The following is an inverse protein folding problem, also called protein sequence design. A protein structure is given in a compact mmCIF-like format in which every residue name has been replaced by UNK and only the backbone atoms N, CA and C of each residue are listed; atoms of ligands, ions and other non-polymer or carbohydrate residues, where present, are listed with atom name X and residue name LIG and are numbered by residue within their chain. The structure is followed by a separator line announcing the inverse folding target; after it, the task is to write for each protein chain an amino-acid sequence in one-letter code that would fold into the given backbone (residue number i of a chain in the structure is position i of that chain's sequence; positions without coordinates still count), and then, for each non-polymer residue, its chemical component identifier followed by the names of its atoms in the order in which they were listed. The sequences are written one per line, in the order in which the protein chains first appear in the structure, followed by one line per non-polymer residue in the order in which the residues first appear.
data_IF_889221507985
#
_entry.id   IF_889221507985
#
_cell.length_a   1.000
_cell.length_b   1.000
_cell.length_c   1.000
_cell.angle_alpha   90.00
_cell.angle_beta   90.00
_cell.angle_gamma   90.00
#
_symmetry.space_group_name_H-M   'P 1'
#
loop_
_entity.id
_entity.type
_entity.pdbx_description
1 polymer ?
#
# COMPACT_ATOMS: atom_id res chain seq x y z
N UNK A 1 14.93 -43.50 -29.23
CA UNK A 1 13.89 -42.63 -29.40
C UNK A 1 13.08 -43.05 -28.12
N UNK A 2 13.43 -42.42 -26.83
CA UNK A 2 13.07 -42.16 -25.52
C UNK A 2 12.60 -40.57 -26.43
N UNK A 3 11.20 -40.38 -26.10
CA UNK A 3 10.30 -39.42 -26.02
C UNK A 3 10.37 -38.49 -24.67
N UNK A 4 11.40 -37.30 -24.16
CA UNK A 4 11.11 -36.62 -23.33
C UNK A 4 10.02 -36.34 -22.61
N UNK A 5 8.95 -36.21 -21.91
CA UNK A 5 7.65 -35.19 -21.19
C UNK A 5 8.24 -34.19 -20.58
N UNK A 6 8.54 -33.31 -21.71
CA UNK A 6 8.31 -32.24 -20.99
C UNK A 6 6.74 -31.58 -20.31
N UNK A 7 7.18 -31.83 -18.70
CA UNK A 7 6.04 -31.35 -17.73
C UNK A 7 6.04 -29.72 -17.49
N UNK A 8 4.94 -29.39 -18.51
CA UNK A 8 4.30 -27.78 -18.66
C UNK A 8 4.35 -27.50 -17.24
N UNK A 9 5.33 -26.52 -16.16
CA UNK A 9 4.94 -25.83 -15.13
C UNK A 9 4.38 -24.77 -15.14
N UNK A 10 3.34 -25.32 -15.54
CA UNK A 10 2.01 -24.08 -15.06
C UNK A 10 2.40 -24.00 -13.73
N UNK A 11 2.92 -22.59 -13.78
CA UNK A 11 3.37 -21.49 -12.64
C UNK A 11 1.78 -21.39 -11.89
N UNK A 12 1.55 -22.35 -10.62
CA UNK A 12 0.24 -22.33 -9.93
C UNK A 12 -0.17 -20.21 -10.14
N UNK A 13 -1.43 -19.69 -10.59
CA UNK A 13 -1.73 -18.85 -10.12
C UNK A 13 -1.95 -17.93 -8.99
N UNK A 14 -2.05 -19.03 -8.22
CA UNK A 14 -1.90 -19.34 -6.63
C UNK A 14 -1.30 -18.25 -6.04
N UNK A 15 0.24 -18.09 -6.43
CA UNK A 15 1.31 -17.62 -5.93
C UNK A 15 0.90 -15.75 -5.69
N UNK A 16 0.32 -15.50 -6.71
CA UNK A 16 -0.01 -14.80 -7.45
C UNK A 16 -1.09 -13.61 -6.26
N UNK A 17 -1.86 -14.66 -5.70
CA UNK A 17 -2.73 -14.86 -5.05
C UNK A 17 -2.83 -14.69 -3.01
N UNK A 18 -1.73 -15.25 -3.20
CA UNK A 18 -1.19 -15.27 -1.81
C UNK A 18 -0.11 -13.69 -1.14
N UNK A 19 0.03 -13.30 -1.93
CA UNK A 19 0.41 -11.79 -1.53
C UNK A 19 -0.79 -11.13 -1.58
N UNK A 20 -1.52 -11.26 -2.40
CA UNK A 20 -2.73 -9.73 -2.01
C UNK A 20 -3.76 -10.23 -0.88
N UNK A 21 -3.56 -11.40 -0.74
CA UNK A 21 -4.30 -12.07 0.70
C UNK A 21 -3.61 -11.79 1.69
N UNK A 22 -2.15 -11.64 1.75
CA UNK A 22 -0.79 -11.55 2.76
C UNK A 22 -1.12 -9.74 3.27
N UNK A 23 -1.47 -9.30 2.39
CA UNK A 23 -1.61 -7.61 2.49
C UNK A 23 -3.37 -7.60 3.77
N UNK A 24 -4.26 -8.09 3.27
CA UNK A 24 -5.04 -7.98 4.53
C UNK A 24 -4.50 -8.56 5.84
N UNK A 25 -3.74 -7.66 6.54
CA UNK A 25 -3.68 -7.71 7.64
C UNK A 25 -4.03 -8.78 9.08
N UNK A 26 -3.97 -10.04 8.52
CA UNK A 26 -4.35 -11.12 9.45
C UNK A 26 -3.60 -12.54 8.87
N UNK A 27 -2.17 -12.29 9.76
CA UNK A 27 -2.16 -13.39 10.01
C UNK A 27 -0.19 -13.84 9.62
N UNK A 28 0.44 -12.58 9.49
CA UNK A 28 2.04 -12.47 9.29
C UNK A 28 2.50 -12.36 10.70
N UNK A 29 3.44 -12.98 11.21
CA UNK A 29 4.47 -12.90 12.04
C UNK A 29 5.02 -11.10 12.18
N UNK A 30 5.69 -10.33 13.54
CA UNK A 30 6.14 -8.97 12.82
C UNK A 30 7.84 -9.41 12.20
N UNK A 31 8.24 -11.00 12.63
CA UNK A 31 9.44 -11.14 12.32
C UNK A 31 9.16 -11.69 10.99
N UNK A 32 8.52 -12.30 10.25
CA UNK A 32 7.94 -12.58 8.38
C UNK A 32 8.09 -11.17 7.51
N UNK A 33 6.96 -10.11 8.38
CA UNK A 33 7.00 -8.78 7.71
C UNK A 33 8.46 -8.14 7.59
N UNK A 34 8.86 -8.30 8.60
CA UNK A 34 10.27 -7.58 8.86
C UNK A 34 10.96 -8.14 7.69
N UNK A 35 11.20 -9.69 7.61
CA UNK A 35 11.98 -10.12 6.48
C UNK A 35 11.63 -9.94 5.47
N UNK A 36 10.58 -9.33 4.77
CA UNK A 36 10.26 -9.35 3.54
C UNK A 36 10.49 -8.53 3.23
N UNK A 37 10.61 -6.98 3.98
CA UNK A 37 11.14 -5.80 4.00
C UNK A 37 12.45 -5.88 3.82
N UNK A 38 13.17 -6.37 4.58
CA UNK A 38 14.72 -6.77 4.33
C UNK A 38 14.99 -7.35 3.02
N UNK A 39 14.25 -8.08 2.79
CA UNK A 39 14.14 -9.15 1.46
C UNK A 39 14.03 -8.53 0.33
N UNK A 40 13.29 -7.40 -0.19
CA UNK A 40 13.05 -6.47 -0.82
C UNK A 40 13.79 -5.32 -1.16
N UNK A 41 14.12 -4.75 -0.02
CA UNK A 41 15.42 -3.88 0.13
C UNK A 41 16.98 -4.21 -0.48
N UNK A 42 16.70 -5.36 -0.36
CA UNK A 42 17.89 -6.17 -0.53
C UNK A 42 17.68 -6.11 -2.05
N UNK A 43 17.03 -6.41 -2.22
CA UNK A 43 16.94 -6.49 -3.95
C UNK A 43 17.11 -5.69 -4.78
N UNK A 44 16.39 -4.35 -4.13
CA UNK A 44 16.21 -3.14 -5.06
C UNK A 44 18.02 -2.41 -5.18
N UNK A 45 18.51 -2.60 -3.91
CA UNK A 45 19.73 -2.71 -3.94
C UNK A 45 21.14 -2.98 -5.17
N UNK A 46 20.54 -4.54 -5.02
CA UNK A 46 21.05 -5.20 -6.28
C UNK A 46 20.64 -4.70 -7.36
N UNK A 47 19.48 -3.93 -7.75
CA UNK A 47 19.27 -2.94 -9.36
C UNK A 47 19.68 -2.01 -9.34
N UNK A 48 20.45 -1.47 -7.97
CA UNK A 48 20.82 -0.14 -7.84
C UNK A 48 19.41 0.73 -7.57
N UNK A 49 18.64 1.09 -7.54
CA UNK A 49 17.65 1.34 -6.50
C UNK A 49 17.45 1.51 -5.26
N UNK A 50 18.43 2.55 -5.14
CA UNK A 50 18.81 2.82 -3.97
C UNK A 50 17.46 3.53 -2.93
N UNK A 51 17.11 3.78 -2.08
CA UNK A 51 16.08 4.98 -0.73
C UNK A 51 16.78 5.60 -1.31
N UNK A 52 16.24 7.11 -1.76
CA UNK A 52 16.66 8.33 -1.60
C UNK A 52 16.36 9.04 -0.54
N UNK A 53 17.55 9.63 0.66
CA UNK A 53 17.18 10.06 1.56
C UNK A 53 17.66 11.65 1.65
N UNK A 54 18.54 11.65 1.00
CA UNK A 54 19.10 13.31 0.61
C UNK A 54 18.45 14.69 0.70
N UNK A 55 18.26 15.66 1.04
CA UNK A 55 17.61 16.71 1.11
C UNK A 55 17.64 17.47 0.03
N UNK A 56 18.67 17.15 -1.33
CA UNK A 56 18.60 17.51 -2.62
C UNK A 56 17.53 17.22 -3.71
N UNK A 57 17.12 18.51 -4.41
CA UNK A 57 16.34 17.85 -5.01
C UNK A 57 16.86 17.32 -6.48
N UNK A 58 15.90 16.40 -6.76
CA UNK A 58 16.72 15.67 -7.52
C UNK A 58 15.77 15.05 -8.71
N UNK A 59 15.96 15.29 -9.87
CA UNK A 59 15.18 14.97 -11.22
C UNK A 59 15.41 13.87 -11.65
N UNK A 60 14.31 13.27 -11.78
CA UNK A 60 13.99 11.90 -12.98
C UNK A 60 12.76 11.33 -13.23
N UNK A 61 12.64 10.59 -13.91
CA UNK A 61 11.27 9.97 -14.63
C UNK A 61 10.94 8.74 -13.86
N UNK A 62 9.67 9.15 -13.51
CA UNK A 62 8.81 7.84 -12.83
C UNK A 62 8.63 6.48 -14.06
N UNK A 63 9.02 5.16 -13.22
CA UNK A 63 8.79 4.57 -14.25
C UNK A 63 8.55 3.28 -14.05
N UNK A 64 7.75 3.25 -12.45
CA UNK A 64 7.29 2.19 -11.42
C UNK A 64 7.49 2.52 -10.40
N UNK A 65 6.01 1.91 -9.91
CA UNK A 65 5.07 2.49 -8.69
C UNK A 65 4.73 1.14 -7.92
N UNK A 66 5.26 0.55 -6.67
CA UNK A 66 5.00 -0.98 -5.97
C UNK A 66 4.24 -0.01 -4.81
N UNK A 67 3.23 -0.55 -4.24
CA UNK A 67 2.83 -0.85 -2.71
C UNK A 67 4.16 -1.26 -1.86
N UNK A 68 4.19 -1.07 -1.12
CA UNK A 68 5.51 -0.63 0.40
C UNK A 68 4.87 -0.61 1.90
N UNK A 69 5.33 -1.43 2.35
CA UNK A 69 5.21 -1.08 3.87
C UNK A 69 6.58 -0.63 4.87
N UNK A 70 6.49 0.72 5.34
CA UNK A 70 7.46 1.32 5.96
C UNK A 70 7.30 0.93 7.57
N UNK A 71 8.28 0.75 8.24
CA UNK A 71 8.31 0.54 9.93
C UNK A 71 8.64 1.82 10.34
N UNK A 72 7.72 2.17 11.28
CA UNK A 72 7.56 3.79 11.99
C UNK A 72 8.36 3.54 13.59
N UNK A 73 9.17 4.27 13.60
CA UNK A 73 9.97 3.71 14.97
C UNK A 73 9.13 4.43 16.31
N UNK A 74 9.06 5.65 15.55
CA UNK A 74 8.04 6.24 16.84
C UNK A 74 7.03 5.42 17.28
N UNK A 75 5.99 5.28 16.14
CA UNK A 75 4.88 4.83 16.83
C UNK A 75 4.94 2.87 16.49
N UNK A 76 6.00 2.19 16.82
CA UNK A 76 6.17 1.06 16.79
C UNK A 76 5.37 0.51 16.08
N UNK A 77 5.22 0.70 14.90
CA UNK A 77 4.06 0.00 13.96
C UNK A 77 4.51 0.36 12.24
N UNK A 78 3.72 -0.84 11.41
CA UNK A 78 4.36 -0.79 10.77
C UNK A 78 2.95 0.37 9.66
N UNK A 79 3.36 0.99 8.82
CA UNK A 79 2.66 2.31 8.00
C UNK A 79 2.60 1.82 6.54
N UNK A 80 1.87 1.93 6.03
CA UNK A 80 1.39 1.72 4.14
C UNK A 80 1.89 2.97 3.90
N UNK A 81 2.76 2.68 2.70
CA UNK A 81 3.55 3.26 1.91
C UNK A 81 4.11 2.97 0.40
N UNK A 82 4.18 3.75 -0.44
CA UNK A 82 4.50 3.50 -1.50
C UNK A 82 5.82 3.92 -2.50
N UNK A 83 6.45 3.11 -2.81
CA UNK A 83 7.79 2.77 -3.21
C UNK A 83 7.88 3.18 -4.67
N UNK A 84 7.88 5.02 -5.17
CA UNK A 84 8.20 5.51 -6.20
C UNK A 84 9.75 4.96 -7.17
N UNK A 85 9.91 4.71 -8.06
CA UNK A 85 11.24 4.02 -8.79
C UNK A 85 11.17 5.21 -9.78
N UNK A 86 12.58 5.56 -9.66
CA UNK A 86 12.77 6.81 -10.88
C UNK A 86 14.35 6.59 -11.70
N UNK A 87 14.49 7.48 -12.98
CA UNK A 87 15.49 7.16 -14.09
C UNK A 87 15.85 8.76 -13.83
N UNK A 88 17.03 8.81 -13.66
CA UNK A 88 17.91 10.55 -13.61
C UNK A 88 17.94 10.27 -14.89
N UNK A 89 18.78 12.13 -14.91
CA UNK A 89 19.57 11.82 -16.31
C UNK A 89 20.58 11.70 -17.00
N UNK A 90 21.53 10.80 -15.94
CA UNK A 90 22.53 10.12 -16.40
C UNK A 90 22.56 8.76 -15.90
N UNK A 91 21.56 7.78 -16.34
CA UNK A 91 20.84 6.21 -16.25
C UNK A 91 21.12 6.43 -14.65
N UNK A 92 21.09 7.21 -13.94
CA UNK A 92 21.44 6.57 -12.50
C UNK A 92 19.47 6.22 -11.73
N UNK A 93 19.38 5.35 -11.42
CA UNK A 93 18.36 4.87 -10.82
C UNK A 93 17.93 5.52 -8.98
N UNK A 94 16.83 5.86 -8.73
CA UNK A 94 16.86 5.55 -7.28
C UNK A 94 15.32 5.40 -7.09
N UNK A 95 15.08 5.09 -5.54
CA UNK A 95 13.76 5.22 -5.20
C UNK A 95 13.07 5.97 -4.00
N UNK A 96 12.10 6.35 -3.98
CA UNK A 96 11.33 7.62 -2.78
C UNK A 96 10.53 6.49 -2.32
N UNK A 97 10.08 6.48 -0.91
CA UNK A 97 9.26 5.47 -0.37
C UNK A 97 8.13 6.54 0.34
N UNK A 98 6.80 7.21 -0.37
CA UNK A 98 5.94 8.03 0.40
C UNK A 98 4.91 7.35 1.10
N UNK A 99 5.03 7.55 2.50
CA UNK A 99 4.18 7.22 3.70
C UNK A 99 2.55 7.60 3.09
N UNK A 100 1.57 6.85 3.35
CA UNK A 100 0.19 7.57 2.71
C UNK A 100 -0.61 6.27 3.41
N UNK A 101 -1.68 6.44 4.18
CA UNK A 101 -2.51 6.08 5.30
C UNK A 101 -3.66 5.74 4.08
N UNK A 102 -4.14 4.47 3.99
CA UNK A 102 -5.50 4.03 2.75
C UNK A 102 -6.59 4.61 3.82
N UNK A 103 -7.48 5.09 3.12
CA UNK A 103 -9.00 5.34 3.41
C UNK A 103 -9.69 4.86 2.73
N UNK A 104 -11.24 4.98 2.76
CA UNK A 104 -12.48 4.35 2.41
C UNK A 104 -13.46 5.07 2.56
N UNK A 105 -14.42 5.72 2.07
CA UNK A 105 -16.01 6.36 2.31
C UNK A 105 -16.96 5.41 2.54
N UNK A 106 -17.85 5.55 3.54
CA UNK A 106 -18.77 5.47 3.91
C UNK A 106 -20.05 6.23 3.58
N UNK A 107 -21.11 5.84 2.73
CA UNK A 107 -22.35 6.34 2.47
C UNK A 107 -22.75 6.38 3.65
N UNK A 108 -23.75 7.11 4.05
CA UNK A 108 -24.71 7.75 4.90
C UNK A 108 -26.07 8.04 4.83
N UNK A 109 -27.00 7.86 5.14
CA UNK A 109 -28.47 8.56 4.69
C UNK A 109 -28.46 9.97 5.50
N UNK A 110 -28.98 11.00 4.69
CA UNK A 110 -29.15 11.81 4.97
C UNK A 110 -29.89 11.96 6.49
N UNK A 111 -29.12 13.10 7.27
CA UNK A 111 -29.08 13.01 8.43
C UNK A 111 -29.22 12.42 9.16
N UNK A 112 -28.35 11.21 9.06
CA UNK A 112 -27.99 9.95 10.04
C UNK A 112 -25.74 9.93 10.06
N UNK A 113 -25.60 11.23 9.39
CA UNK A 113 -23.91 11.39 9.18
C UNK A 113 -23.51 11.59 10.57
N UNK A 114 -23.94 11.98 11.57
CA UNK A 114 -23.21 12.36 13.09
C UNK A 114 -23.37 10.90 13.62
N UNK A 115 -24.75 10.18 13.72
CA UNK A 115 -25.27 8.94 14.19
C UNK A 115 -23.87 7.85 13.84
N UNK A 116 -23.72 8.20 12.75
CA UNK A 116 -23.24 6.59 11.89
C UNK A 116 -21.41 7.30 12.34
N UNK A 117 -20.68 8.15 12.21
CA UNK A 117 -19.84 8.50 12.65
C UNK A 117 -19.50 8.77 14.25
N UNK A 118 -20.42 8.62 14.91
CA UNK A 118 -20.10 8.16 16.32
C UNK A 118 -20.41 6.69 16.84
N UNK A 119 -20.92 5.97 16.00
CA UNK A 119 -20.78 4.27 15.81
C UNK A 119 -19.16 3.89 15.72
N UNK A 120 -18.57 4.23 14.21
CA UNK A 120 -17.91 4.13 13.66
C UNK A 120 -16.34 4.37 14.61
N UNK A 121 -16.72 5.88 14.97
CA UNK A 121 -15.34 6.50 15.90
C UNK A 121 -14.97 5.72 16.91
N UNK A 122 -16.19 5.29 17.56
CA UNK A 122 -16.38 4.46 18.69
C UNK A 122 -16.11 2.78 18.91
N UNK A 123 -16.18 2.58 17.91
CA UNK A 123 -16.55 0.71 17.75
C UNK A 123 -15.10 0.34 17.08
N UNK A 124 -14.54 1.39 16.15
CA UNK A 124 -13.05 0.79 15.69
C UNK A 124 -12.20 2.28 15.82
N UNK A 125 -12.07 2.08 16.75
CA UNK A 125 -10.86 3.50 17.29
C UNK A 125 -9.65 3.22 17.57
N UNK A 126 -9.75 1.72 18.03
CA UNK A 126 -8.15 1.19 17.74
C UNK A 126 -7.60 0.24 16.44
N UNK A 127 -8.31 0.30 15.45
CA UNK A 127 -8.40 -0.01 13.76
C UNK A 127 -8.20 0.75 13.08
N UNK A 128 -8.55 2.45 13.54
CA UNK A 128 -8.79 3.26 12.20
C UNK A 128 -7.91 4.29 12.63
N UNK A 129 -7.25 4.59 12.26
CA UNK A 129 -6.19 6.16 12.30
C UNK A 129 -7.12 7.72 12.42
N UNK A 130 -7.83 7.68 11.78
CA UNK A 130 -8.75 8.97 11.41
C UNK A 130 -10.11 8.34 11.42
N UNK A 131 -11.22 9.02 11.45
CA UNK A 131 -12.44 8.76 10.97
C UNK A 131 -13.14 10.53 10.99
N UNK A 132 -13.39 10.96 9.99
CA UNK A 132 -13.70 12.43 9.22
C UNK A 132 -15.31 12.24 8.54
N UNK A 133 -15.65 13.40 9.08
CA UNK A 133 -17.11 13.52 7.84
C UNK A 133 -16.94 14.51 6.67
N UNK A 134 -16.83 13.86 5.46
CA UNK A 134 -16.55 14.60 4.24
C UNK A 134 -17.35 14.87 3.11
N UNK A 135 -18.01 16.21 3.09
CA UNK A 135 -18.67 16.28 1.66
C UNK A 135 -18.42 15.76 0.49
N UNK A 136 -18.58 15.10 -0.30
CA UNK A 136 -18.48 14.53 -1.72
C UNK A 136 -19.23 14.68 -2.51
N UNK A 137 -19.24 15.26 -4.16
CA UNK A 137 -20.53 15.59 -4.70
C UNK A 137 -20.47 14.10 -5.55
N UNK A 138 -21.33 13.21 -5.43
CA UNK A 138 -21.42 12.75 -6.40
C UNK A 138 -22.75 12.52 -7.64
N UNK A 139 -21.27 12.79 -8.68
CA UNK A 139 -21.74 12.67 -10.10
C UNK A 139 -23.07 11.78 -10.48
N UNK A 140 -23.06 10.98 -10.16
CA UNK A 140 -23.96 9.47 -10.33
C UNK A 140 -25.66 9.77 -9.87
N UNK A 141 -25.95 10.71 -9.02
CA UNK A 141 -27.36 10.62 -8.44
C UNK A 141 -27.89 11.98 -8.31
N UNK A 142 -29.68 11.63 -8.04
CA UNK A 142 -30.35 12.49 -7.94
C UNK A 142 -30.68 12.75 -6.11
N UNK A 143 -30.46 11.60 -5.53
CA UNK A 143 -30.23 12.08 -4.28
C UNK A 143 -29.06 12.18 -3.02
N UNK A 144 -28.88 13.22 -2.21
CA UNK A 144 -28.14 13.27 -1.75
C UNK A 144 -27.87 12.33 -0.68
N UNK A 145 -26.50 12.09 -0.74
CA UNK A 145 -25.69 11.14 0.60
C UNK A 145 -24.68 11.66 0.93
N UNK A 146 -24.19 11.87 2.26
CA UNK A 146 -23.06 12.15 3.17
C UNK A 146 -21.95 11.07 3.17
N UNK A 147 -20.92 11.53 3.22
CA UNK A 147 -19.97 10.58 2.93
C UNK A 147 -18.86 10.67 4.02
N UNK A 148 -18.87 9.82 5.07
CA UNK A 148 -17.68 9.72 6.20
C UNK A 148 -16.72 8.61 5.91
#
# INVERSE_FOLDING_TARGET
MEEDEFEENVGNNDDFTEDIVASTGLGLSLEKRFERLSQSDRIDQLYGCLRYLEFEERIGWLYNLQPCELFDEERRRFVSAIDLYFIGDIGDRFKISVIYPPYFYVGAKVGRENDVYAYLSKRYHNRCLSCDLIAKEDLGMKIDYVYI
#
